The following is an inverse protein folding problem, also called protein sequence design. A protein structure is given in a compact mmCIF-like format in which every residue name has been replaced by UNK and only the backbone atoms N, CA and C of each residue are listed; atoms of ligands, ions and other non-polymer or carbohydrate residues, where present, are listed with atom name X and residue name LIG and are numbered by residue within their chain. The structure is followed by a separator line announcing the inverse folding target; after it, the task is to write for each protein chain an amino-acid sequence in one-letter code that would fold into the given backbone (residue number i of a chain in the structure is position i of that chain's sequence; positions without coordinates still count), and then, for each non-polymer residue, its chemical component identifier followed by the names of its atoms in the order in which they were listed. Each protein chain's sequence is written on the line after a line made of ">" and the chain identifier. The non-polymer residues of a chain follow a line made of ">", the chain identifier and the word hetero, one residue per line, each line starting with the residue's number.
data_IF_046950065968
#
_entry.id   IF_046950065968
#
_cell.length_a   1.000
_cell.length_b   1.000
_cell.length_c   1.000
_cell.angle_alpha   90.00
_cell.angle_beta   90.00
_cell.angle_gamma   90.00
#
_symmetry.space_group_name_H-M   'P 1'
#
loop_
_entity.id
_entity.type
_entity.pdbx_description
1 polymer ?
#
# COMPACT_ATOMS: atom_id res chain seq x y z
N UNK A 1 -19.98 -35.59 18.39
CA UNK A 1 -18.70 -34.93 18.01
C UNK A 1 -18.81 -34.01 17.01
N UNK A 2 -19.20 -32.72 17.40
CA UNK A 2 -19.59 -31.45 17.05
C UNK A 2 -18.47 -31.14 16.28
N UNK A 3 -18.34 -31.30 14.42
CA UNK A 3 -17.37 -30.60 13.72
C UNK A 3 -17.98 -29.32 13.76
N UNK A 4 -16.43 -28.69 14.38
CA UNK A 4 -16.36 -27.26 14.44
C UNK A 4 -15.96 -26.64 12.61
N UNK A 5 -16.99 -26.51 12.03
CA UNK A 5 -16.60 -25.68 9.88
C UNK A 5 -15.72 -24.50 10.83
N UNK A 6 -14.41 -24.82 10.60
CA UNK A 6 -13.71 -23.04 10.62
C UNK A 6 -13.72 -22.70 8.83
N UNK A 7 -14.46 -21.28 9.55
CA UNK A 7 -14.80 -20.66 8.27
C UNK A 7 -12.98 -19.66 7.99
N UNK A 8 -12.47 -20.06 6.81
CA UNK A 8 -11.72 -19.57 6.03
C UNK A 8 -11.89 -17.85 5.93
N UNK A 9 -11.89 -17.42 6.41
CA UNK A 9 -11.88 -15.77 5.87
C UNK A 9 -11.00 -15.66 5.03
N UNK A 10 -11.37 -15.71 3.79
CA UNK A 10 -10.53 -15.76 2.62
C UNK A 10 -10.17 -13.42 2.52
N UNK A 11 -9.44 -13.27 2.95
CA UNK A 11 -8.60 -12.05 3.93
C UNK A 11 -8.69 -11.37 1.54
N UNK A 12 -9.01 -10.84 1.53
CA UNK A 12 -9.08 -10.22 0.51
C UNK A 12 -8.00 -8.90 -0.47
N UNK A 13 -7.19 -9.86 -1.05
CA UNK A 13 -5.90 -8.84 -1.58
C UNK A 13 -6.32 -7.09 -1.68
N UNK A 14 -5.91 -6.66 -1.00
CA UNK A 14 -5.90 -4.98 -0.90
C UNK A 14 -5.27 -4.52 -2.44
N UNK A 15 -4.79 -5.23 -3.12
CA UNK A 15 -4.24 -4.56 -4.33
C UNK A 15 -3.29 -5.76 -4.80
N UNK A 16 -2.02 -5.43 -5.89
CA UNK A 16 -1.30 -6.01 -6.77
C UNK A 16 0.07 -5.44 -7.35
N UNK A 17 1.29 -5.91 -6.78
CA UNK A 17 2.37 -5.49 -7.16
C UNK A 17 2.54 -5.71 -8.95
N UNK A 18 3.01 -4.71 -9.17
CA UNK A 18 2.65 -4.02 -10.91
C UNK A 18 3.67 -3.85 -11.83
N UNK A 19 4.60 -3.38 -11.24
CA UNK A 19 6.56 -2.84 -11.03
C UNK A 19 7.20 -3.24 -9.83
N UNK A 20 8.76 -3.53 -10.72
CA UNK A 20 9.34 -4.15 -9.91
C UNK A 20 10.94 -4.05 -10.31
N UNK A 21 11.80 -3.10 -9.71
CA UNK A 21 13.24 -2.65 -9.88
C UNK A 21 13.95 -2.66 -9.32
N UNK A 22 15.19 -3.37 -8.98
CA UNK A 22 16.08 -3.70 -7.72
C UNK A 22 15.40 -5.10 -6.84
N UNK A 23 15.33 -4.35 -5.42
CA UNK A 23 14.74 -5.13 -4.40
C UNK A 23 13.73 -4.98 -3.82
N UNK A 24 12.53 -5.69 -3.86
CA UNK A 24 11.99 -4.99 -2.20
C UNK A 24 11.66 -6.54 -1.64
N UNK A 25 10.72 -6.73 -0.46
CA UNK A 25 10.43 -6.85 0.06
C UNK A 25 9.17 -6.78 1.25
N UNK A 26 8.01 -7.76 1.01
CA UNK A 26 7.04 -7.83 1.72
C UNK A 26 6.95 -8.58 3.10
N UNK A 27 7.02 -7.69 4.37
CA UNK A 27 6.50 -8.49 5.54
C UNK A 27 5.20 -8.65 5.96
N UNK A 28 5.07 -9.52 6.09
CA UNK A 28 3.86 -10.00 6.14
C UNK A 28 3.38 -11.41 7.52
N UNK A 29 2.63 -10.85 8.79
CA UNK A 29 2.52 -12.27 9.47
C UNK A 29 3.83 -12.90 10.09
N UNK A 30 5.16 -11.63 10.49
CA UNK A 30 6.48 -12.15 10.82
C UNK A 30 7.07 -12.46 10.07
N UNK A 31 6.86 -13.14 8.65
CA UNK A 31 7.61 -13.71 7.61
C UNK A 31 7.91 -12.36 6.26
N UNK A 32 9.33 -12.30 6.46
CA UNK A 32 9.68 -11.45 5.24
C UNK A 32 9.66 -12.29 4.06
N UNK A 33 9.17 -11.83 2.97
CA UNK A 33 9.14 -12.49 1.41
C UNK A 33 9.55 -11.36 0.50
N UNK A 34 10.31 -11.62 0.02
CA UNK A 34 11.11 -11.08 -1.84
C UNK A 34 9.50 -10.78 -2.40
N UNK A 35 9.57 -9.56 -2.82
CA UNK A 35 8.43 -9.07 -3.55
C UNK A 35 8.78 -9.41 -5.05
N UNK A 36 7.52 -10.08 -5.63
CA UNK A 36 7.48 -10.07 -7.14
C UNK A 36 6.22 -9.15 -7.72
N UNK A 37 6.89 -9.26 -9.02
CA UNK A 37 5.75 -8.90 -10.19
C UNK A 37 4.39 -9.74 -9.87
N UNK A 38 3.14 -9.40 -9.41
CA UNK A 38 1.82 -10.37 -9.82
C UNK A 38 1.82 -10.53 -8.20
N UNK A 39 2.61 -10.45 -7.14
CA UNK A 39 2.36 -10.31 -5.81
C UNK A 39 1.22 -9.76 -5.04
N UNK A 40 0.36 -10.54 -4.21
CA UNK A 40 -0.80 -10.15 -3.51
C UNK A 40 -0.38 -9.18 -2.35
N UNK A 41 -1.26 -7.71 -2.11
CA UNK A 41 -0.86 -6.77 -1.57
C UNK A 41 -2.01 -7.26 -0.57
N UNK A 42 -1.50 -7.35 0.83
CA UNK A 42 -2.72 -7.61 1.97
C UNK A 42 -2.47 -6.41 2.56
N UNK A 43 -3.59 -6.20 3.64
CA UNK A 43 -3.72 -5.41 4.64
C UNK A 43 -2.60 -5.88 5.71
N UNK A 44 -2.09 -4.64 6.42
CA UNK A 44 -0.92 -5.25 7.54
C UNK A 44 0.11 -5.30 6.56
N UNK A 45 0.25 -5.64 5.92
CA UNK A 45 1.66 -5.57 4.75
C UNK A 45 2.66 -4.47 5.03
N UNK A 46 3.93 -4.61 5.07
CA UNK A 46 4.83 -3.43 5.30
C UNK A 46 5.66 -4.17 4.06
N UNK A 47 5.80 -3.14 3.02
CA UNK A 47 6.55 -2.87 1.92
C UNK A 47 8.10 -2.26 2.06
N UNK A 48 9.08 -2.96 1.73
CA UNK A 48 10.32 -2.18 1.92
C UNK A 48 11.07 -1.99 0.49
N UNK A 49 11.92 -1.08 0.25
CA UNK A 49 12.79 -1.09 -1.07
C UNK A 49 14.05 -1.04 -0.71
N UNK A 50 14.95 -1.58 -1.33
CA UNK A 50 16.26 -1.28 -1.45
C UNK A 50 16.87 -0.20 -1.72
N UNK A 51 18.21 -0.20 -1.96
CA UNK A 51 18.89 0.77 -3.02
C UNK A 51 18.48 1.01 -4.07
N UNK A 52 18.61 1.66 -4.96
CA UNK A 52 18.29 1.96 -6.58
C UNK A 52 16.75 1.20 -7.09
N UNK A 53 16.02 1.07 -6.12
CA UNK A 53 14.77 0.16 -6.15
C UNK A 53 14.09 0.85 -6.26
N UNK A 54 12.47 0.44 -7.01
CA UNK A 54 11.34 1.06 -6.80
C UNK A 54 10.45 -0.04 -7.35
N UNK A 55 9.27 0.14 -6.44
CA UNK A 55 8.15 -0.99 -6.43
C UNK A 55 6.53 -0.32 -6.52
N UNK A 56 5.80 -0.44 -8.01
CA UNK A 56 4.13 -0.07 -7.97
C UNK A 56 3.71 -1.11 -7.82
N UNK A 57 2.50 -0.33 -7.16
CA UNK A 57 1.46 -1.16 -6.54
C UNK A 57 0.16 -0.76 -7.24
N UNK A 58 -0.92 -1.36 -7.59
CA UNK A 58 -2.24 -0.97 -8.02
C UNK A 58 -3.23 -1.81 -6.83
N UNK A 59 -3.96 -0.84 -6.09
CA UNK A 59 -5.16 -1.16 -4.88
C UNK A 59 -6.28 -1.70 -5.69
N UNK A 60 -6.85 -2.15 -5.35
CA UNK A 60 -8.39 -2.60 -6.27
C UNK A 60 -9.13 -1.44 -6.28
N UNK A 61 -8.96 -0.49 -5.49
CA UNK A 61 -9.64 1.16 -6.13
C UNK A 61 -9.18 1.62 -6.85
N UNK A 62 -8.35 1.53 -8.01
CA UNK A 62 -7.88 2.04 -8.94
C UNK A 62 -6.47 2.40 -8.35
N UNK A 63 -6.51 3.34 -7.01
CA UNK A 63 -5.20 3.80 -6.52
C UNK A 63 -3.94 3.43 -6.95
N UNK A 64 -2.99 3.87 -7.50
CA UNK A 64 -1.42 3.41 -8.06
C UNK A 64 -0.45 4.16 -6.69
N UNK A 65 0.03 3.21 -6.45
CA UNK A 65 1.48 3.24 -5.36
C UNK A 65 2.86 3.27 -5.67
N UNK A 66 3.41 4.44 -5.85
CA UNK A 66 4.97 4.29 -6.27
C UNK A 66 5.83 4.18 -5.45
N UNK A 67 6.36 3.70 -5.11
CA UNK A 67 7.60 3.84 -3.58
C UNK A 67 9.62 3.96 -4.36
N UNK A 68 9.93 4.81 -3.83
CA UNK A 68 11.00 4.86 -4.19
C UNK A 68 12.25 4.20 -3.67
N UNK A 69 13.54 4.18 -4.02
CA UNK A 69 14.59 3.30 -3.20
C UNK A 69 14.62 3.85 -1.75
N UNK A 70 14.55 2.93 -0.82
CA UNK A 70 15.26 3.17 0.83
C UNK A 70 13.71 3.45 1.22
N UNK A 71 12.33 3.29 1.13
CA UNK A 71 11.20 3.73 1.12
C UNK A 71 10.66 2.54 1.78
N UNK A 72 9.74 2.84 3.06
CA UNK A 72 9.12 1.59 3.80
C UNK A 72 7.65 1.93 4.11
N UNK A 73 6.96 1.29 3.13
CA UNK A 73 5.39 1.30 3.35
C UNK A 73 4.68 0.58 4.29
N UNK A 74 3.19 0.89 4.81
CA UNK A 74 2.67 0.10 5.59
C UNK A 74 1.27 0.38 4.96
N UNK A 75 0.62 -0.60 5.10
CA UNK A 75 -0.69 -0.50 4.24
C UNK A 75 -1.56 -1.45 5.23
N UNK A 76 -2.00 -0.07 5.91
CA UNK A 76 -3.02 -0.40 7.50
C UNK A 76 -4.01 -0.70 7.36
N UNK A 77 -5.15 -0.24 6.71
CA UNK A 77 -6.33 -1.03 6.31
C UNK A 77 -6.49 -0.53 4.61
N UNK A 78 -7.47 -1.67 4.32
CA UNK A 78 -7.81 -1.36 2.73
C UNK A 78 -8.99 -2.16 2.99
N UNK A 79 -10.19 -1.35 2.47
CA UNK A 79 -11.24 -1.94 2.30
C UNK A 79 -12.08 -1.08 0.88
N UNK A 80 -12.48 -2.34 0.36
CA UNK A 80 -13.21 -1.17 -0.76
C UNK A 80 -14.69 -2.49 -1.33
N UNK A 81 -15.72 -1.13 -1.53
CA UNK A 81 -16.63 -2.09 -2.18
C UNK A 81 -16.81 -1.72 -3.72
N UNK A 82 -16.71 -2.89 -4.72
CA UNK A 82 -16.38 -2.15 -6.35
C UNK A 82 -17.96 -1.77 -6.86
N UNK A 83 -18.78 -2.40 -6.09
CA UNK A 83 -20.38 -1.84 -6.09
C UNK A 83 -20.72 -0.02 -5.91
N UNK A 84 -20.79 -0.31 -4.93
CA UNK A 84 -20.66 1.32 -4.26
C UNK A 84 -19.79 2.70 -4.13
N UNK A 85 -18.63 2.16 -4.67
CA UNK A 85 -17.17 2.56 -4.23
C UNK A 85 -16.69 3.47 -2.87
N UNK A 86 -17.35 3.11 -2.35
CA UNK A 86 -17.29 2.82 -0.62
C UNK A 86 -15.83 2.28 -0.77
N UNK A 87 -15.61 2.84 0.74
CA UNK A 87 -14.14 1.82 1.52
C UNK A 87 -13.32 3.18 2.43
N UNK A 88 -12.42 2.25 3.04
CA UNK A 88 -11.02 2.88 3.51
C UNK A 88 -9.96 2.62 2.58
N UNK A 89 -9.13 3.91 3.10
CA UNK A 89 -7.78 4.12 2.47
C UNK A 89 -6.89 4.23 3.49
N UNK A 90 -5.97 3.28 4.50
CA UNK A 90 -5.12 3.77 5.56
C UNK A 90 -3.62 3.39 5.16
N UNK A 91 -2.57 4.23 4.92
CA UNK A 91 -1.60 3.89 4.67
C UNK A 91 -0.53 5.08 5.73
N UNK A 92 0.91 4.50 5.76
CA UNK A 92 2.03 4.68 6.53
C UNK A 92 3.05 5.12 5.82
N UNK A 93 3.76 5.75 5.42
CA UNK A 93 4.86 5.78 5.63
C UNK A 93 6.21 6.06 6.24
N UNK A 94 7.45 5.32 6.65
CA UNK A 94 7.86 5.36 7.44
C UNK A 94 9.33 6.21 7.34
N UNK A 95 10.22 5.99 5.79
CA UNK A 95 10.60 6.85 5.13
C UNK A 95 10.72 6.59 4.19
N UNK A 96 11.56 7.26 2.85
CA UNK A 96 11.59 7.00 1.76
C UNK A 96 10.61 8.21 1.17
N UNK A 97 10.26 7.52 -0.05
CA UNK A 97 9.33 8.59 -1.21
C UNK A 97 8.67 7.75 -1.72
N UNK A 98 7.14 7.89 -1.58
CA UNK A 98 5.87 7.35 -2.39
C UNK A 98 5.01 8.67 -2.78
N UNK A 99 4.96 8.06 -4.54
CA UNK A 99 4.02 8.94 -5.15
C UNK A 99 2.57 8.06 -5.12
N UNK A 100 1.37 8.74 -5.46
CA UNK A 100 -0.09 8.17 -4.98
C UNK A 100 -0.88 8.82 -6.12
N UNK A 101 -0.79 8.32 -7.08
CA UNK A 101 -2.42 9.01 -7.89
C UNK A 101 -3.41 8.34 -7.18
N UNK A 102 -4.66 8.56 -7.04
CA UNK A 102 -5.60 8.40 -6.05
C UNK A 102 -6.67 7.73 -6.80
N UNK A 103 -7.08 6.45 -5.99
CA UNK A 103 -8.01 5.93 -6.97
C UNK A 103 -9.85 6.00 -6.69
N UNK A 104 -10.78 5.29 -6.68
CA UNK A 104 -12.15 5.56 -6.68
C UNK A 104 -12.24 6.33 -5.24
N UNK A 105 -11.58 5.73 -4.15
CA UNK A 105 -12.42 5.25 -2.87
C UNK A 105 -11.81 7.28 -2.67
N UNK A 106 -11.12 8.20 -3.14
CA UNK A 106 -10.95 9.34 -2.85
C UNK A 106 -11.67 10.43 -3.62
N UNK A 107 -12.29 9.60 -4.76
CA UNK A 107 -13.26 10.61 -5.71
C UNK A 107 -14.51 10.49 -4.22
N UNK A 108 -15.00 9.62 -3.96
CA UNK A 108 -16.20 9.56 -3.51
C UNK A 108 -16.04 9.79 -2.24
N UNK A 109 -15.23 9.48 -1.47
CA UNK A 109 -15.20 9.92 0.00
C UNK A 109 -13.51 10.35 0.39
N UNK A 110 -12.84 11.32 0.09
CA UNK A 110 -11.89 12.25 0.00
C UNK A 110 -11.15 11.71 1.80
N UNK A 111 -12.59 11.78 2.37
CA UNK A 111 -11.97 11.65 4.26
C UNK A 111 -11.43 10.38 4.15
N UNK A 112 -11.97 9.32 3.79
CA UNK A 112 -11.79 7.95 3.87
C UNK A 112 -10.45 7.18 3.06
N UNK A 113 -9.76 8.42 2.32
CA UNK A 113 -8.28 7.94 2.12
C UNK A 113 -7.08 8.70 3.30
N UNK A 114 -6.23 8.39 3.86
CA UNK A 114 -5.32 8.97 4.90
C UNK A 114 -3.74 8.36 4.77
N UNK A 115 -3.08 9.26 4.13
CA UNK A 115 -1.81 8.61 4.37
C UNK A 115 -0.76 9.36 5.03
N UNK A 116 -0.21 8.73 6.31
CA UNK A 116 0.40 9.22 7.33
C UNK A 116 2.19 9.00 7.23
N UNK A 117 2.85 9.96 7.66
CA UNK A 117 4.77 9.86 7.89
C UNK A 117 4.92 10.69 8.86
N UNK A 118 6.30 10.71 9.33
CA UNK A 118 6.99 11.01 10.65
C UNK A 118 7.28 12.38 10.07
N UNK A 119 7.79 12.51 8.89
CA UNK A 119 8.39 13.87 8.29
C UNK A 119 7.36 14.50 7.06
N UNK A 120 6.87 15.47 7.38
CA UNK A 120 5.98 16.52 6.52
C UNK A 120 6.37 17.24 5.32
N UNK A 121 6.57 16.19 4.26
CA UNK A 121 6.84 17.46 2.97
C UNK A 121 6.35 16.31 2.09
N UNK A 122 4.68 17.11 1.78
CA UNK A 122 4.08 16.92 0.60
C UNK A 122 4.08 17.87 -0.30
N UNK A 123 4.39 17.15 -1.82
CA UNK A 123 4.47 17.88 -3.12
C UNK A 123 2.66 17.68 -3.83
N UNK A 124 2.45 18.17 -4.36
CA UNK A 124 0.99 17.95 -5.23
C UNK A 124 1.74 18.30 -6.74
N UNK A 125 1.37 17.74 -7.51
CA UNK A 125 1.29 17.52 -8.70
C UNK A 125 0.09 17.17 -9.59
N UNK A 126 -1.01 18.04 -9.48
CA UNK A 126 -2.69 17.31 -10.65
C UNK A 126 -3.03 16.37 -9.00
N UNK A 127 -3.40 15.41 -9.37
CA UNK A 127 -3.93 14.58 -8.59
C UNK A 127 -3.09 13.43 -8.23
N UNK A 128 -1.91 13.60 -8.77
CA UNK A 128 -1.01 13.38 -7.59
C UNK A 128 0.07 13.60 -6.69
N UNK A 129 0.15 12.78 -5.94
CA UNK A 129 1.21 13.59 -4.90
C UNK A 129 2.01 12.73 -4.14
N UNK A 130 2.93 13.45 -4.06
CA UNK A 130 4.64 12.57 -3.43
C UNK A 130 4.35 12.75 -1.97
N UNK A 131 4.57 11.92 -1.06
CA UNK A 131 5.11 12.18 -0.03
C UNK A 131 6.32 11.65 0.35
N UNK A 132 7.31 12.64 0.94
CA UNK A 132 9.10 12.35 1.28
C UNK A 132 8.94 12.13 2.81
N UNK A 133 9.15 10.91 3.49
CA UNK A 133 9.44 10.67 4.99
C UNK A 133 10.82 10.78 4.85
N UNK A 134 11.67 11.06 3.95
CA UNK A 134 13.69 11.32 4.49
C UNK A 134 14.32 10.28 4.73
N UNK A 135 15.02 9.91 5.26
CA UNK A 135 15.37 9.01 5.64
C UNK A 135 15.34 8.84 7.31
N UNK A 136 14.80 8.33 7.72
CA UNK A 136 14.14 8.29 9.41
C UNK A 136 15.44 7.91 9.94
N UNK A 137 14.79 8.53 11.10
CA UNK A 137 15.60 8.57 12.24
C UNK A 137 16.83 7.36 12.78
#
# INVERSE_FOLDING_TARGET
>A
MTLLCAATAHAESAGMVKTLKGQANIARAGQILPAQIGDPVMEGDQISTGADSSIGITLRDDTMLAAGAHSALLIKRFAFNPTTHDGQLDSSVKRGTLAVISGKIAKTHPDAVQFSTNSITLGVRGTEFIIDAGDGP
#
